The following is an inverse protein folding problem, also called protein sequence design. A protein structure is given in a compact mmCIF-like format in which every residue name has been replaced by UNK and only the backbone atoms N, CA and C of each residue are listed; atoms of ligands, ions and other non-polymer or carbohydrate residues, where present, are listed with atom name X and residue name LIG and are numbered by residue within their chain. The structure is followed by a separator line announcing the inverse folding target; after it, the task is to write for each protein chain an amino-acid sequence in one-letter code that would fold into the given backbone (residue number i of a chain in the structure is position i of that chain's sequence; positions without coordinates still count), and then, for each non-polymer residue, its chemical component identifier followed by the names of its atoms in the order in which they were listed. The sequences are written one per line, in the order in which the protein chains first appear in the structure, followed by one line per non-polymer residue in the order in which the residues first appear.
data_IF_780330639608
#
_entry.id   IF_780330639608
#
_cell.length_a   1.000
_cell.length_b   1.000
_cell.length_c   1.000
_cell.angle_alpha   90.00
_cell.angle_beta   90.00
_cell.angle_gamma   90.00
#
_symmetry.space_group_name_H-M   'P 1'
#
loop_
_entity.id
_entity.type
_entity.pdbx_description
1 polymer ?
#
# COMPACT_ATOMS: atom_id res chain seq x y z
N UNK A 1 -21.47 -1.07 -20.15
CA UNK A 1 -20.00 -0.75 -20.38
C UNK A 1 -19.63 -0.07 -18.95
N UNK A 2 -18.66 -0.49 -18.24
CA UNK A 2 -18.11 0.06 -16.92
C UNK A 2 -17.51 1.51 -17.37
N UNK A 3 -17.36 2.51 -16.99
CA UNK A 3 -17.14 3.28 -17.07
C UNK A 3 -15.56 3.01 -16.55
N UNK A 4 -14.01 3.18 -17.05
CA UNK A 4 -13.07 3.35 -16.82
C UNK A 4 -12.23 4.64 -17.05
N UNK A 5 -11.72 4.96 -16.02
CA UNK A 5 -10.75 6.31 -15.78
C UNK A 5 -9.48 5.76 -16.06
N UNK A 6 -8.65 6.14 -17.37
CA UNK A 6 -7.52 6.18 -17.80
C UNK A 6 -6.44 6.97 -16.92
N UNK A 7 -6.77 8.56 -17.19
CA UNK A 7 -6.23 9.49 -16.77
C UNK A 7 -6.54 10.56 -15.38
N UNK A 8 -5.90 11.01 -14.92
CA UNK A 8 -6.55 12.06 -13.49
C UNK A 8 -7.35 13.41 -14.72
N UNK A 9 -7.22 13.25 -15.84
CA UNK A 9 -7.88 14.07 -16.61
C UNK A 9 -9.03 13.78 -17.37
N UNK A 10 -9.89 12.80 -16.94
CA UNK A 10 -11.16 11.93 -17.00
C UNK A 10 -11.88 12.32 -16.09
N UNK A 11 -11.33 12.54 -14.53
CA UNK A 11 -11.97 13.03 -13.73
C UNK A 11 -12.23 14.40 -13.73
N UNK A 12 -11.76 14.94 -14.19
CA UNK A 12 -12.10 16.71 -14.70
C UNK A 12 -13.79 16.75 -15.58
N UNK A 13 -14.06 15.48 -16.30
CA UNK A 13 -15.35 15.45 -16.69
C UNK A 13 -16.10 14.91 -16.36
N UNK A 14 -17.65 15.53 -16.80
CA UNK A 14 -18.57 14.84 -16.03
C UNK A 14 -18.36 13.23 -17.23
N UNK A 15 -18.62 12.13 -16.57
CA UNK A 15 -18.60 10.40 -16.99
C UNK A 15 -19.66 10.60 -17.69
N UNK A 16 -19.43 10.08 -18.79
CA UNK A 16 -20.46 10.35 -20.09
C UNK A 16 -20.84 8.65 -20.19
N UNK A 17 -22.50 8.23 -20.23
CA UNK A 17 -22.52 6.95 -20.50
C UNK A 17 -23.30 7.12 -21.68
N UNK A 18 -22.95 6.10 -22.58
CA UNK A 18 -22.59 6.34 -24.51
C UNK A 18 -23.06 7.45 -25.04
N UNK A 19 -22.20 8.47 -24.41
CA UNK A 19 -21.97 9.52 -25.10
C UNK A 19 -22.91 10.90 -24.77
N UNK A 20 -23.63 10.55 -23.50
CA UNK A 20 -24.58 11.31 -23.02
C UNK A 20 -24.34 11.49 -21.16
N UNK A 21 -25.01 12.89 -20.94
CA UNK A 21 -24.52 13.06 -19.68
C UNK A 21 -25.90 12.30 -18.81
N UNK A 22 -25.82 12.10 -17.53
CA UNK A 22 -27.39 11.84 -17.26
C UNK A 22 -28.10 12.76 -16.85
N UNK A 23 -29.92 12.83 -16.87
CA UNK A 23 -30.46 13.49 -16.08
C UNK A 23 -30.36 14.51 -15.08
N UNK A 24 -29.71 13.35 -14.52
CA UNK A 24 -29.45 13.75 -12.64
C UNK A 24 -28.06 14.72 -12.62
N UNK A 25 -27.59 14.62 -13.37
CA UNK A 25 -25.78 15.21 -13.60
C UNK A 25 -26.19 16.43 -14.06
N UNK A 26 -26.97 16.49 -15.20
CA UNK A 26 -27.57 18.01 -15.72
C UNK A 26 -28.53 18.56 -14.90
N UNK A 27 -28.98 18.18 -14.04
CA UNK A 27 -29.97 19.01 -12.81
C UNK A 27 -28.76 19.25 -11.67
N UNK A 28 -28.05 18.60 -10.69
CA UNK A 28 -26.63 18.93 -10.93
C UNK A 28 -25.93 20.48 -10.93
N UNK A 29 -25.41 20.43 -12.06
CA UNK A 29 -24.76 21.29 -12.71
C UNK A 29 -25.85 22.46 -12.78
N UNK A 30 -27.05 22.50 -13.14
CA UNK A 30 -27.97 23.56 -12.86
C UNK A 30 -28.32 24.73 -11.38
N UNK A 31 -27.92 23.64 -10.78
CA UNK A 31 -28.66 23.38 -8.93
C UNK A 31 -27.14 23.61 -8.44
N UNK A 32 -26.53 22.93 -8.39
CA UNK A 32 -24.75 23.34 -7.86
C UNK A 32 -23.40 23.56 -8.50
N UNK A 33 -23.48 23.92 -9.73
CA UNK A 33 -22.52 24.20 -10.78
C UNK A 33 -21.58 23.36 -11.70
N UNK A 34 -20.78 22.77 -12.00
CA UNK A 34 -20.39 21.66 -13.16
C UNK A 34 -19.61 21.09 -12.31
N UNK A 35 -18.69 21.25 -10.95
CA UNK A 35 -18.02 20.87 -10.43
C UNK A 35 -18.27 19.66 -9.63
N UNK A 36 -19.78 20.42 -8.86
CA UNK A 36 -20.49 19.58 -7.50
C UNK A 36 -20.82 18.04 -8.85
N UNK A 37 -21.51 18.81 -9.61
CA UNK A 37 -21.99 17.53 -10.76
C UNK A 37 -20.91 16.06 -10.93
N UNK A 38 -19.49 16.95 -11.47
CA UNK A 38 -19.01 15.87 -11.97
C UNK A 38 -18.29 14.79 -10.49
N UNK A 39 -18.56 15.71 -9.32
CA UNK A 39 -18.19 14.33 -8.41
C UNK A 39 -19.34 13.74 -8.26
N UNK A 40 -20.39 13.86 -7.99
CA UNK A 40 -21.44 13.66 -7.65
C UNK A 40 -22.17 12.41 -8.82
N UNK A 41 -21.65 12.88 -10.10
CA UNK A 41 -22.08 11.89 -11.26
C UNK A 41 -20.67 10.58 -10.80
N UNK A 42 -19.54 10.92 -10.76
CA UNK A 42 -18.22 9.40 -10.33
C UNK A 42 -18.26 8.97 -9.41
N UNK A 43 -19.26 9.49 -8.49
CA UNK A 43 -19.84 8.67 -7.21
C UNK A 43 -20.97 7.96 -7.81
N UNK A 44 -22.04 8.40 -8.11
CA UNK A 44 -22.92 7.41 -9.05
C UNK A 44 -22.86 6.52 -9.65
N UNK A 45 -22.20 6.89 -11.05
CA UNK A 45 -22.44 5.79 -12.45
C UNK A 45 -21.04 5.10 -12.17
N UNK A 46 -20.20 5.51 -10.82
CA UNK A 46 -19.15 4.35 -10.76
C UNK A 46 -18.65 3.78 -9.40
N UNK A 47 -18.24 5.21 -8.70
CA UNK A 47 -17.56 4.33 -7.05
C UNK A 47 -18.78 3.80 -6.35
N UNK A 48 -20.31 4.11 -6.40
CA UNK A 48 -20.66 3.37 -5.28
C UNK A 48 -21.35 1.93 -5.88
N UNK A 49 -21.35 1.55 -7.47
CA UNK A 49 -21.78 0.23 -7.55
C UNK A 49 -20.62 -0.02 -7.45
N UNK A 50 -19.30 -0.04 -7.46
CA UNK A 50 -18.13 -0.71 -7.13
C UNK A 50 -17.68 -0.73 -6.18
N UNK A 51 -18.26 -0.14 -5.18
CA UNK A 51 -18.24 -0.25 -3.42
C UNK A 51 -19.23 -1.13 -2.95
N UNK A 52 -19.89 -1.21 -3.68
CA UNK A 52 -20.92 -2.07 -3.40
C UNK A 52 -20.92 -3.95 -3.91
N UNK A 53 -20.06 -3.95 -4.75
CA UNK A 53 -19.69 -5.22 -6.04
C UNK A 53 -18.47 -5.25 -4.65
N UNK A 54 -17.79 -4.69 -4.80
CA UNK A 54 -16.75 -5.13 -3.67
C UNK A 54 -17.22 -5.64 -2.11
N UNK A 55 -18.70 -5.23 -1.21
CA UNK A 55 -18.87 -5.45 0.07
C UNK A 55 -19.28 -6.43 -0.43
N UNK A 56 -20.06 -7.07 -1.48
CA UNK A 56 -20.88 -8.32 -1.77
C UNK A 56 -19.64 -9.50 -1.73
N UNK A 57 -18.33 -8.97 -1.89
CA UNK A 57 -17.40 -10.50 -2.63
C UNK A 57 -16.36 -9.94 -2.04
N UNK A 58 -16.44 -9.37 -0.50
CA UNK A 58 -14.63 -9.28 0.39
C UNK A 58 -14.12 -10.65 0.37
N UNK A 59 -14.73 -11.64 0.31
CA UNK A 59 -14.15 -13.14 1.01
C UNK A 59 -14.23 -13.58 -0.41
N UNK A 60 -14.35 -12.99 -1.62
CA UNK A 60 -13.89 -13.90 -2.50
C UNK A 60 -12.29 -13.79 -3.44
N UNK A 61 -11.59 -14.59 -2.95
CA UNK A 61 -10.03 -14.51 -3.23
C UNK A 61 -9.97 -15.48 -4.86
N UNK A 62 -10.47 -14.72 -6.09
CA UNK A 62 -9.73 -15.25 -7.40
C UNK A 62 -9.56 -14.14 -8.18
N UNK A 63 -8.54 -13.98 -9.29
CA UNK A 63 -7.66 -13.34 -10.02
C UNK A 63 -8.70 -12.41 -11.08
N UNK A 64 -10.48 -12.43 -11.08
CA UNK A 64 -11.39 -11.20 -11.46
C UNK A 64 -11.30 -10.26 -10.68
N UNK A 65 -11.69 -10.83 -9.33
CA UNK A 65 -11.81 -10.31 -7.93
C UNK A 65 -10.14 -9.10 -7.80
N UNK A 66 -8.96 -9.43 -7.69
CA UNK A 66 -8.07 -9.14 -7.34
C UNK A 66 -7.62 -7.99 -8.54
N UNK A 67 -8.29 -8.20 -9.66
CA UNK A 67 -8.13 -7.08 -10.75
C UNK A 67 -8.97 -5.69 -10.43
N UNK A 68 -10.25 -6.64 -9.91
CA UNK A 68 -11.64 -5.37 -9.99
C UNK A 68 -11.31 -4.84 -8.44
N UNK A 69 -10.39 -5.16 -7.45
CA UNK A 69 -10.10 -4.07 -6.23
C UNK A 69 -8.80 -3.22 -6.75
N UNK A 70 -8.00 -3.94 -7.21
CA UNK A 70 -6.84 -2.99 -7.87
C UNK A 70 -7.16 -1.59 -8.95
N UNK A 71 -8.17 -2.11 -9.77
CA UNK A 71 -8.17 -0.69 -10.54
C UNK A 71 -9.07 0.29 -9.77
N UNK A 72 -10.15 -0.37 -8.89
CA UNK A 72 -10.76 0.70 -7.68
C UNK A 72 -10.21 1.55 -6.94
N UNK A 73 -9.08 0.27 -6.69
CA UNK A 73 -8.22 1.03 -5.81
C UNK A 73 -7.23 2.76 -6.35
N UNK A 74 -7.02 2.15 -7.79
CA UNK A 74 -5.91 3.24 -7.92
C UNK A 74 -7.00 4.10 -9.09
N UNK A 75 -8.07 3.90 -9.31
CA UNK A 75 -8.95 4.90 -9.64
C UNK A 75 -9.61 6.05 -8.32
N UNK A 76 -10.11 5.25 -7.39
CA UNK A 76 -10.30 6.07 -6.07
C UNK A 76 -9.04 6.93 -6.01
N UNK A 77 -7.79 6.34 -5.57
CA UNK A 77 -6.63 7.33 -5.72
C UNK A 77 -6.34 8.59 -6.21
N UNK A 78 -6.86 8.53 -7.47
CA UNK A 78 -6.71 9.08 -8.14
C UNK A 78 -7.76 10.49 -8.48
N UNK A 79 -9.02 9.64 -8.20
CA UNK A 79 -10.26 10.79 -7.92
C UNK A 79 -10.13 11.59 -6.76
N UNK A 80 -9.69 10.75 -5.44
CA UNK A 80 -9.55 12.05 -4.21
C UNK A 80 -8.60 13.08 -4.78
N UNK A 81 -7.25 12.37 -5.54
CA UNK A 81 -6.07 13.89 -5.24
C UNK A 81 -7.07 14.44 -6.60
N UNK A 82 -7.90 14.62 -7.26
CA UNK A 82 -8.50 15.40 -8.04
C UNK A 82 -9.66 16.13 -7.19
N UNK A 83 -10.29 15.16 -7.20
CA UNK A 83 -11.48 15.98 -6.23
C UNK A 83 -11.47 17.01 -5.21
N UNK A 84 -10.27 16.68 -4.50
CA UNK A 84 -9.45 17.85 -3.61
C UNK A 84 -8.84 18.91 -4.07
N UNK A 85 -7.93 18.70 -4.90
CA UNK A 85 -6.97 20.10 -5.61
C UNK A 85 -7.89 20.60 -6.49
N UNK A 86 -9.16 20.17 -7.50
CA UNK A 86 -9.51 20.98 -8.42
C UNK A 86 -10.86 21.06 -8.50
N UNK A 87 -11.65 20.45 -8.08
CA UNK A 87 -13.39 20.03 -8.04
C UNK A 87 -13.86 21.06 -7.17
N UNK A 88 -13.63 21.92 -6.24
CA UNK A 88 -13.36 23.01 -5.93
C UNK A 88 -14.75 22.84 -4.31
N UNK A 89 -14.76 21.54 -3.85
CA UNK A 89 -15.75 20.87 -3.33
C UNK A 89 -16.29 21.39 -1.86
N UNK A 90 -17.33 21.82 -1.62
CA UNK A 90 -18.16 22.42 -0.26
C UNK A 90 -17.20 21.96 0.75
N UNK A 91 -17.48 22.40 1.45
CA UNK A 91 -17.05 21.38 2.80
C UNK A 91 -18.03 20.45 3.07
N UNK A 92 -19.11 20.23 2.76
CA UNK A 92 -20.20 18.72 2.71
C UNK A 92 -19.36 18.17 2.14
N UNK A 93 -19.02 18.27 0.59
CA UNK A 93 -18.94 17.04 0.07
C UNK A 93 -17.65 16.51 0.30
N UNK A 94 -16.73 17.27 0.82
CA UNK A 94 -15.27 17.11 1.37
C UNK A 94 -15.41 15.83 2.65
N UNK A 95 -16.13 16.20 3.35
CA UNK A 95 -16.53 15.33 4.31
C UNK A 95 -17.07 13.88 3.98
N UNK A 96 -18.11 14.35 2.75
CA UNK A 96 -18.58 13.33 2.40
C UNK A 96 -17.64 12.20 1.29
N UNK A 97 -16.12 12.76 0.68
CA UNK A 97 -15.10 12.45 0.16
C UNK A 97 -14.40 11.33 0.81
N UNK A 98 -14.04 11.98 2.18
CA UNK A 98 -13.36 11.57 3.57
C UNK A 98 -14.01 10.10 3.99
N UNK A 99 -15.32 10.67 4.37
CA UNK A 99 -16.33 9.32 4.79
C UNK A 99 -16.35 7.88 3.92
N UNK A 100 -16.37 8.21 2.84
CA UNK A 100 -16.44 7.20 1.93
C UNK A 100 -15.16 6.36 1.87
N UNK A 101 -13.79 7.39 1.22
CA UNK A 101 -12.43 6.93 1.67
C UNK A 101 -12.31 5.98 2.93
N UNK A 102 -12.53 6.10 4.21
CA UNK A 102 -12.23 5.50 5.31
C UNK A 102 -13.20 4.29 5.42
N UNK A 103 -14.02 4.40 4.76
CA UNK A 103 -15.14 3.11 4.82
C UNK A 103 -14.29 2.05 2.98
N UNK A 104 -13.77 2.85 2.05
CA UNK A 104 -13.32 1.90 1.37
C UNK A 104 -11.96 1.75 1.68
N UNK A 105 -11.10 2.16 2.38
CA UNK A 105 -9.69 1.81 3.57
C UNK A 105 -10.25 0.23 3.85
N UNK A 106 -11.40 0.23 5.13
CA UNK A 106 -12.14 -0.25 5.73
C UNK A 106 -12.19 -1.88 4.79
N UNK A 107 -12.89 -1.67 3.76
CA UNK A 107 -13.22 -2.79 2.54
C UNK A 107 -12.10 -3.51 1.81
N UNK A 108 -10.95 -2.63 1.11
CA UNK A 108 -9.69 -2.76 0.95
C UNK A 108 -8.70 -3.57 1.75
N UNK A 109 -8.97 -3.15 3.09
CA UNK A 109 -8.17 -3.64 4.25
C UNK A 109 -8.23 -4.77 4.48
N UNK A 110 -9.96 -5.19 4.72
CA UNK A 110 -10.28 -6.57 4.87
C UNK A 110 -10.03 -7.39 3.38
N UNK A 111 -10.20 -7.07 2.33
CA UNK A 111 -10.32 -7.75 1.11
C UNK A 111 -8.96 -8.15 0.87
N UNK A 112 -7.73 -7.32 0.99
CA UNK A 112 -6.74 -7.81 1.34
C UNK A 112 -5.49 -8.37 2.56
N UNK A 113 -6.39 -8.29 4.04
CA UNK A 113 -6.50 -9.16 5.00
C UNK A 113 -7.02 -11.21 4.38
N UNK A 114 -8.27 -11.41 3.88
CA UNK A 114 -8.99 -12.29 2.62
C UNK A 114 -7.80 -12.88 2.26
N UNK A 115 -7.37 -11.87 1.19
CA UNK A 115 -6.26 -12.41 0.00
C UNK A 115 -4.12 -12.86 0.44
N UNK A 116 -4.57 -12.43 1.67
CA UNK A 116 -3.32 -13.11 2.12
C UNK A 116 -3.82 -14.13 2.58
N UNK A 117 -4.29 -14.10 3.90
CA UNK A 117 -4.84 -15.28 4.36
C UNK A 117 -4.99 -16.55 3.40
N UNK A 118 -5.65 -16.28 2.05
CA UNK A 118 -5.71 -17.45 1.19
C UNK A 118 -4.82 -17.72 0.33
N UNK A 119 -3.47 -16.98 -0.05
CA UNK A 119 -2.75 -16.97 -1.28
C UNK A 119 -1.56 -16.49 -0.36
N UNK A 120 -1.39 -16.01 0.13
CA UNK A 120 0.18 -15.28 0.97
C UNK A 120 0.71 -16.02 2.07
N UNK A 121 -0.30 -16.45 3.06
CA UNK A 121 0.14 -16.27 4.13
C UNK A 121 1.17 -17.81 4.14
N UNK A 122 2.20 -17.96 5.09
CA UNK A 122 2.91 -18.33 5.37
C UNK A 122 2.51 -19.14 6.89
N UNK A 123 3.26 -20.31 7.10
CA UNK A 123 3.04 -20.80 8.57
C UNK A 123 3.93 -19.58 9.53
N UNK A 124 3.30 -19.14 10.33
CA UNK A 124 3.89 -17.95 11.73
C UNK A 124 5.37 -19.11 11.82
N UNK A 125 6.52 -18.03 11.93
CA UNK A 125 7.81 -19.00 12.43
C UNK A 125 8.45 -17.88 13.18
N UNK A 126 9.21 -17.88 14.27
CA UNK A 126 10.30 -17.15 14.97
C UNK A 126 11.09 -16.96 14.09
N UNK A 127 12.22 -16.02 14.50
CA UNK A 127 13.14 -15.36 13.80
C UNK A 127 14.06 -16.17 13.50
N UNK A 128 14.49 -17.27 14.50
CA UNK A 128 15.58 -18.55 14.63
C UNK A 128 15.44 -19.55 13.68
N UNK A 129 14.03 -19.59 13.42
CA UNK A 129 13.75 -20.91 12.50
C UNK A 129 13.59 -20.39 11.08
N UNK A 130 14.05 -19.43 10.83
CA UNK A 130 14.31 -18.40 9.22
C UNK A 130 15.52 -18.87 8.67
N UNK A 131 14.80 -19.21 7.32
CA UNK A 131 15.98 -19.53 6.26
C UNK A 131 17.02 -18.61 6.11
N UNK A 132 16.97 -17.09 6.40
CA UNK A 132 17.38 -16.08 5.86
C UNK A 132 18.16 -15.55 7.16
N UNK A 133 18.14 -15.68 8.31
CA UNK A 133 18.82 -15.71 9.53
C UNK A 133 20.64 -16.51 9.17
N UNK A 134 20.64 -17.22 8.20
CA UNK A 134 21.94 -18.22 8.60
C UNK A 134 23.23 -16.85 8.39
N UNK A 135 24.16 -17.39 8.98
CA UNK A 135 25.41 -17.11 8.65
C UNK A 135 26.39 -17.29 7.55
N UNK A 136 25.78 -17.34 5.94
CA UNK A 136 25.97 -17.85 4.88
C UNK A 136 27.01 -16.61 4.04
N UNK A 137 28.54 -16.94 4.09
CA UNK A 137 29.15 -15.89 3.40
C UNK A 137 28.85 -15.35 2.42
N UNK A 138 28.03 -15.84 1.36
CA UNK A 138 27.39 -15.77 -0.06
C UNK A 138 26.18 -14.84 -0.09
N UNK A 139 25.58 -15.04 1.20
CA UNK A 139 24.48 -14.37 1.31
C UNK A 139 24.90 -12.74 1.88
N UNK A 140 25.86 -12.69 2.80
CA UNK A 140 26.43 -11.28 3.44
C UNK A 140 27.33 -11.07 2.02
N UNK A 141 27.44 -11.36 0.73
CA UNK A 141 28.01 -11.09 -0.37
C UNK A 141 26.69 -10.12 -0.60
N UNK A 142 25.68 -10.69 -1.03
CA UNK A 142 24.26 -10.15 -1.60
C UNK A 142 24.06 -8.90 -0.73
N UNK A 143 24.05 -9.01 0.61
CA UNK A 143 23.32 -7.72 1.53
C UNK A 143 24.59 -6.50 1.44
N UNK A 144 25.70 -7.03 1.28
CA UNK A 144 26.88 -5.73 1.15
C UNK A 144 27.15 -5.30 -0.13
N UNK A 145 27.01 -5.66 -1.41
CA UNK A 145 26.24 -5.68 -2.61
C UNK A 145 25.10 -4.59 -2.69
N UNK A 146 23.59 -5.05 -2.13
CA UNK A 146 22.42 -4.30 -2.06
C UNK A 146 22.71 -3.01 -1.03
N UNK A 147 23.56 -3.12 0.05
CA UNK A 147 24.35 -1.41 0.70
C UNK A 147 24.79 -0.54 -0.44
N UNK A 148 25.62 -1.28 -1.04
CA UNK A 148 26.56 -0.70 -2.04
C UNK A 148 26.08 -0.25 -3.31
N UNK A 149 25.16 -0.64 -3.72
CA UNK A 149 23.73 -0.40 -4.92
C UNK A 149 23.08 1.17 -4.19
N UNK A 150 22.75 0.56 -3.46
CA UNK A 150 21.50 1.81 -2.95
C UNK A 150 21.94 3.10 -2.10
N UNK A 151 23.64 2.83 -1.77
CA UNK A 151 24.29 3.96 -1.26
C UNK A 151 23.72 4.33 0.12
N UNK A 152 23.82 3.63 0.96
CA UNK A 152 23.17 3.44 2.35
C UNK A 152 24.23 2.94 2.68
N UNK A 153 25.07 3.49 4.09
CA UNK A 153 25.93 2.54 5.10
C UNK A 153 25.31 1.78 5.82
N UNK A 154 25.63 0.62 5.75
CA UNK A 154 25.30 -0.37 6.70
C UNK A 154 25.72 -0.77 8.01
N UNK A 155 26.79 0.07 8.61
CA UNK A 155 26.96 0.50 10.07
C UNK A 155 26.00 1.69 10.11
N UNK A 156 25.60 2.74 9.69
CA UNK A 156 24.77 3.54 10.26
C UNK A 156 23.43 3.63 10.42
N UNK A 157 23.25 2.26 9.34
CA UNK A 157 21.48 1.93 9.37
C UNK A 157 21.14 0.87 10.60
N UNK A 158 22.33 -0.21 10.42
CA UNK A 158 22.19 -1.00 11.86
C UNK A 158 22.56 -0.48 13.08
N UNK A 159 23.58 0.39 13.15
CA UNK A 159 23.45 1.22 14.69
C UNK A 159 22.44 2.55 14.72
N UNK A 160 21.63 3.16 13.90
CA UNK A 160 20.32 3.80 13.97
C UNK A 160 19.00 2.80 14.41
N UNK A 161 19.10 1.58 13.58
CA UNK A 161 18.01 0.96 14.25
C UNK A 161 18.39 0.24 15.60
N UNK A 162 19.62 -0.36 16.08
CA UNK A 162 20.13 -0.79 17.39
C UNK A 162 19.75 0.26 18.17
N UNK A 163 20.27 1.15 18.14
CA UNK A 163 20.23 2.31 19.16
C UNK A 163 19.18 3.01 19.86
N UNK A 164 18.09 2.99 18.31
CA UNK A 164 17.06 4.06 18.42
C UNK A 164 15.88 2.76 19.65
N UNK A 165 16.00 1.72 20.05
CA UNK A 165 15.42 1.06 20.77
C UNK A 165 16.98 0.39 21.78
N UNK A 166 16.97 0.13 22.92
CA UNK A 166 17.73 -0.67 24.08
C UNK A 166 17.43 -2.01 24.19
N UNK A 167 15.23 -2.34 23.63
CA UNK A 167 14.94 -3.78 23.94
C UNK A 167 14.99 -4.16 22.82
N UNK A 168 14.51 -3.35 21.54
CA UNK A 168 14.16 -4.00 20.42
C UNK A 168 15.09 -4.06 19.56
N UNK A 169 15.97 -2.84 19.11
CA UNK A 169 16.68 -2.82 17.76
C UNK A 169 18.07 -3.64 17.25
N UNK A 170 18.50 -4.53 18.55
CA UNK A 170 18.98 -5.81 17.79
C UNK A 170 17.80 -6.59 17.12
N UNK A 171 17.12 -6.78 17.92
CA UNK A 171 15.85 -7.74 17.07
C UNK A 171 15.14 -7.49 15.57
N UNK A 172 15.06 -5.80 15.52
CA UNK A 172 14.74 -5.09 14.69
C UNK A 172 15.52 -5.09 13.56
N UNK A 173 16.77 -4.98 13.46
CA UNK A 173 17.76 -4.96 12.60
C UNK A 173 17.86 -6.81 11.91
N UNK A 174 17.91 -8.15 13.07
CA UNK A 174 17.83 -9.32 12.19
C UNK A 174 16.62 -9.63 11.47
N UNK A 175 15.11 -8.96 12.01
CA UNK A 175 14.37 -9.07 11.11
C UNK A 175 14.56 -8.60 9.75
N UNK A 176 14.93 -7.14 9.63
CA UNK A 176 15.00 -6.26 8.78
C UNK A 176 16.06 -6.94 7.38
N UNK A 177 17.52 -7.16 8.33
CA UNK A 177 18.23 -8.44 7.48
C UNK A 177 17.62 -9.39 7.03
N UNK A 178 16.95 -10.43 7.66
CA UNK A 178 16.02 -11.48 7.04
C UNK A 178 15.24 -10.95 5.88
N UNK A 179 14.51 -10.38 6.23
CA UNK A 179 13.31 -9.21 4.84
C UNK A 179 14.40 -8.80 3.89
N UNK A 180 15.43 -8.60 4.20
CA UNK A 180 16.37 -8.07 2.94
C UNK A 180 16.98 -9.16 2.15
N UNK A 181 17.35 -10.37 3.00
CA UNK A 181 17.76 -11.34 2.26
C UNK A 181 16.81 -12.04 1.22
N UNK A 182 15.31 -11.99 1.82
CA UNK A 182 14.01 -12.81 1.27
C UNK A 182 13.85 -11.84 0.01
N UNK A 183 14.35 -10.63 0.11
CA UNK A 183 14.08 -10.13 -1.44
C UNK A 183 15.05 -10.47 -2.48
N UNK A 184 16.34 -10.83 -2.02
CA UNK A 184 17.60 -10.92 -2.52
C UNK A 184 18.00 -11.81 -3.47
N UNK A 185 17.13 -13.06 -2.38
CA UNK A 185 17.54 -14.75 -2.81
C UNK A 185 15.95 -15.01 -3.90
N UNK A 186 15.16 -14.32 -4.13
CA UNK A 186 13.85 -14.25 -4.81
C UNK A 186 13.62 -14.84 -6.19
N UNK A 187 14.92 -14.46 -6.62
CA UNK A 187 14.86 -14.63 -7.58
C UNK A 187 15.52 -16.66 -7.99
N UNK A 188 15.93 -17.06 -7.61
CA UNK A 188 16.66 -18.43 -7.14
C UNK A 188 15.02 -19.35 -6.02
N UNK A 189 14.54 -18.37 -5.79
CA UNK A 189 13.42 -19.13 -4.79
C UNK A 189 12.05 -18.24 -4.76
N UNK A 190 11.31 -18.37 -6.30
CA UNK A 190 10.37 -17.61 -6.68
C UNK A 190 9.32 -17.76 -5.81
N UNK A 191 9.13 -18.73 -5.11
CA UNK A 191 7.95 -19.26 -4.22
C UNK A 191 8.25 -18.59 -2.71
N UNK A 192 9.19 -17.77 -1.94
CA UNK A 192 9.63 -16.95 -1.47
C UNK A 192 9.73 -15.18 -1.43
N UNK A 193 9.25 -14.97 -2.53
CA UNK A 193 8.93 -13.93 -2.58
C UNK A 193 7.77 -13.08 -2.55
N UNK A 194 7.60 -12.07 -2.02
CA UNK A 194 6.67 -11.32 -2.02
C UNK A 194 6.85 -9.56 -1.91
N UNK A 195 5.28 -8.94 -2.39
CA UNK A 195 4.52 -10.09 -3.27
C UNK A 195 4.53 -11.14 -3.58
N UNK A 196 3.98 -11.92 -3.82
CA UNK A 196 3.73 -13.19 -4.36
C UNK A 196 3.96 -12.80 -6.47
N UNK A 197 4.85 -14.17 -6.97
CA UNK A 197 5.04 -13.58 -8.30
C UNK A 197 3.86 -13.61 -8.98
N UNK A 198 3.04 -14.41 -8.87
CA UNK A 198 1.44 -14.82 -9.44
C UNK A 198 0.86 -13.24 -9.01
N UNK A 199 0.96 -12.41 -7.96
CA UNK A 199 0.18 -11.27 -7.32
C UNK A 199 0.98 -10.24 -8.42
N UNK A 200 2.19 -10.05 -8.86
CA UNK A 200 3.01 -8.83 -9.48
C UNK A 200 3.11 -8.86 -10.76
N UNK A 201 2.24 -10.43 -11.46
CA UNK A 201 2.02 -9.94 -13.17
C UNK A 201 0.69 -9.65 -13.50
N UNK A 202 -0.15 -9.12 -12.53
CA UNK A 202 -1.22 -8.32 -12.02
C UNK A 202 -1.13 -6.86 -12.21
N UNK A 203 -1.60 -6.40 -13.89
CA UNK A 203 -0.85 -5.03 -14.35
C UNK A 203 -1.71 -4.15 -13.04
N UNK A 204 -0.68 -3.24 -12.43
CA UNK A 204 -0.85 -2.07 -11.57
C UNK A 204 -1.07 -2.93 -10.28
N UNK A 205 -0.35 -4.12 -10.12
CA UNK A 205 -0.32 -4.29 -8.77
C UNK A 205 0.19 -3.09 -7.50
N UNK A 206 0.42 -2.72 -7.78
CA UNK A 206 1.20 -1.58 -6.70
C UNK A 206 0.10 -0.59 -6.13
N UNK A 207 -1.44 -0.98 -6.94
CA UNK A 207 -2.34 0.42 -6.51
C UNK A 207 -2.73 -0.70 -5.06
N UNK A 208 -2.60 -2.13 -4.57
CA UNK A 208 -2.64 -2.45 -3.27
C UNK A 208 -2.82 -1.09 -2.40
N UNK A 209 -1.26 -0.84 -2.92
CA UNK A 209 -0.34 0.18 -1.59
C UNK A 209 -0.25 0.95 -1.71
N UNK A 210 -0.97 1.64 -3.10
CA UNK A 210 -1.18 3.41 -3.29
C UNK A 210 -2.35 3.97 -2.28
N UNK A 211 -3.40 3.03 -2.72
CA UNK A 211 -4.61 3.72 -1.67
C UNK A 211 -4.51 3.56 -0.27
N UNK A 212 -3.76 2.27 -0.02
CA UNK A 212 -3.80 1.70 1.68
C UNK A 212 -2.73 2.90 2.48
N UNK A 213 -1.96 3.40 1.51
CA UNK A 213 -0.77 4.71 2.47
C UNK A 213 -1.62 5.34 2.62
N UNK A 214 -3.11 5.96 2.38
CA UNK A 214 -3.75 7.12 2.82
C UNK A 214 -4.27 6.98 4.32
N UNK A 215 -4.18 5.37 4.67
CA UNK A 215 -4.68 5.21 6.10
C UNK A 215 -3.31 5.55 7.61
N UNK A 216 -2.33 6.27 6.97
CA UNK A 216 -1.56 7.09 7.29
C UNK A 216 -1.71 8.63 7.37
N UNK A 217 -2.73 9.18 6.91
CA UNK A 217 -2.57 10.67 6.35
C UNK A 217 -3.40 10.62 7.58
N UNK A 218 -3.24 12.11 8.20
CA UNK A 218 -3.52 12.72 9.30
C UNK A 218 -5.40 13.05 9.08
N UNK A 219 -6.00 13.34 8.29
CA UNK A 219 -7.31 13.13 8.21
C UNK A 219 -8.17 11.88 8.25
N UNK A 220 -7.01 10.41 8.33
CA UNK A 220 -7.35 9.32 8.29
C UNK A 220 -7.28 8.73 9.46
N UNK A 221 -6.46 8.97 9.94
CA UNK A 221 -5.53 8.63 10.94
C UNK A 221 -6.13 7.31 12.05
N UNK A 222 -6.16 6.08 11.39
CA UNK A 222 -6.66 5.09 12.37
C UNK A 222 -5.63 3.86 10.67
N UNK A 223 -4.79 3.28 11.71
CA UNK A 223 -4.10 1.84 11.25
C UNK A 223 -4.75 0.60 11.14
N UNK A 224 -5.81 0.19 11.61
CA UNK A 224 -6.96 -1.13 11.82
C UNK A 224 -7.11 -1.14 10.54
N UNK A 225 -6.94 -0.66 9.22
CA UNK A 225 -7.49 -0.94 7.99
C UNK A 225 -6.36 -1.87 7.49
N UNK A 226 -5.42 -1.92 7.76
CA UNK A 226 -4.27 -2.84 7.26
C UNK A 226 -3.84 -3.96 8.37
N UNK A 227 -4.73 -5.14 8.14
CA UNK A 227 -4.58 -6.46 8.36
C UNK A 227 -3.49 -7.69 7.99
N UNK A 228 -2.77 -7.18 7.34
CA UNK A 228 -1.88 -8.04 6.79
C UNK A 228 -0.54 -7.62 6.37
N UNK A 229 0.85 -8.40 6.63
CA UNK A 229 1.94 -7.85 6.62
C UNK A 229 2.53 -7.28 5.13
N UNK A 230 2.24 -7.83 4.21
CA UNK A 230 2.37 -7.65 2.79
C UNK A 230 2.05 -6.07 2.20
N UNK A 231 1.04 -5.47 2.51
CA UNK A 231 0.05 -4.78 2.51
C UNK A 231 0.55 -3.34 3.48
N UNK A 232 1.06 -4.06 4.62
CA UNK A 232 1.61 -2.49 5.64
C UNK A 232 2.88 -2.40 4.92
N UNK A 233 3.68 -2.98 4.67
CA UNK A 233 5.28 -2.62 4.21
C UNK A 233 4.91 -2.18 2.91
N UNK A 234 3.96 -2.02 2.32
CA UNK A 234 4.14 -1.43 1.28
C UNK A 234 3.38 0.11 0.99
N UNK A 235 2.48 -0.03 1.40
CA UNK A 235 1.89 1.33 2.11
C UNK A 235 2.31 2.36 2.79
N UNK A 236 3.43 1.63 3.57
CA UNK A 236 4.77 2.60 4.38
C UNK A 236 5.52 3.19 3.42
N UNK A 237 6.13 1.84 2.32
CA UNK A 237 6.82 2.77 1.43
C UNK A 237 6.27 4.04 0.52
N UNK A 238 4.79 3.26 -0.14
CA UNK A 238 4.36 4.30 -0.59
C UNK A 238 3.44 5.64 -0.11
N UNK A 239 3.58 5.82 1.32
CA UNK A 239 3.40 7.31 2.23
C UNK A 239 4.37 8.39 1.82
N UNK A 240 5.56 7.88 1.95
CA UNK A 240 6.62 9.09 1.65
C UNK A 240 7.91 8.66 0.94
N UNK A 241 7.29 8.29 -0.48
CA UNK A 241 8.26 7.75 -1.28
C UNK A 241 9.32 8.49 -1.90
N UNK A 242 8.78 9.96 -1.95
CA UNK A 242 9.33 11.27 -2.21
C UNK A 242 10.76 11.53 -1.27
N UNK A 243 10.36 11.41 -0.14
CA UNK A 243 11.68 11.71 1.26
C UNK A 243 12.91 10.84 0.71
N UNK A 244 12.37 9.11 0.25
CA UNK A 244 13.91 8.75 0.15
C UNK A 244 14.48 9.07 -0.90
N UNK A 245 13.86 9.98 -2.01
CA UNK A 245 15.07 9.92 -3.48
C UNK A 245 14.96 11.38 -3.61
N UNK A 246 14.46 12.31 -2.56
CA UNK A 246 14.73 13.82 -2.72
C UNK A 246 15.62 14.62 -1.90
N UNK A 247 15.98 13.87 -0.61
CA UNK A 247 16.88 14.28 0.14
C UNK A 247 18.10 13.53 -0.18
N UNK A 248 19.04 14.37 0.77
CA UNK A 248 20.35 14.15 1.40
C UNK A 248 20.59 12.42 2.24
N UNK A 249 21.78 12.00 1.86
CA UNK A 249 21.59 10.34 2.18
C UNK A 249 21.00 10.65 4.24
N UNK A 250 21.50 11.25 4.94
CA UNK A 250 20.93 11.55 6.32
C UNK A 250 19.44 10.86 6.53
N UNK A 251 18.84 12.08 5.39
CA UNK A 251 17.50 11.90 5.35
C UNK A 251 16.68 10.41 4.90
N UNK A 252 17.55 10.03 4.18
CA UNK A 252 17.40 8.53 3.61
C UNK A 252 17.60 8.01 4.54
N UNK A 253 18.43 7.47 5.58
CA UNK A 253 18.80 6.71 6.56
C UNK A 253 17.77 6.70 7.93
N UNK A 254 17.36 8.20 7.98
CA UNK A 254 16.22 8.34 9.24
C UNK A 254 15.28 7.91 8.62
N UNK A 255 14.39 7.90 7.24
CA UNK A 255 13.58 7.60 6.42
C UNK A 255 13.59 6.17 6.97
N UNK A 256 14.65 5.62 6.67
CA UNK A 256 14.58 3.81 6.25
C UNK A 256 14.16 3.51 8.12
N UNK A 257 14.88 4.08 9.25
CA UNK A 257 14.90 3.88 10.36
C UNK A 257 13.73 3.65 11.15
N UNK A 258 12.88 4.99 10.48
CA UNK A 258 11.46 5.42 10.93
C UNK A 258 10.69 4.03 10.40
N UNK A 259 10.78 3.92 8.88
CA UNK A 259 9.88 3.32 8.62
C UNK A 259 9.96 1.98 9.19
N UNK A 260 11.41 0.91 9.26
CA UNK A 260 11.37 0.03 9.99
C UNK A 260 10.60 -0.45 11.57
N UNK A 261 11.14 0.79 12.34
CA UNK A 261 10.03 0.72 13.42
C UNK A 261 8.91 0.76 13.46
N UNK A 262 8.21 1.71 12.43
CA UNK A 262 6.88 1.77 12.48
C UNK A 262 6.34 0.16 11.72
N UNK A 263 6.83 -0.17 10.68
CA UNK A 263 6.49 -1.57 10.27
C UNK A 263 6.33 -2.55 11.27
N UNK A 264 7.50 -2.73 11.99
CA UNK A 264 7.87 -3.97 12.81
C UNK A 264 6.93 -3.71 14.47
N UNK A 265 6.91 -2.32 14.82
CA UNK A 265 6.08 -1.70 15.80
C UNK A 265 5.07 -2.33 15.65
N UNK A 266 3.85 -2.03 14.15
CA UNK A 266 2.83 -2.77 14.13
C UNK A 266 2.67 -3.86 13.89
N UNK A 267 3.48 -4.90 13.33
CA UNK A 267 3.39 -6.26 13.01
C UNK A 267 3.47 -6.56 13.97
N UNK A 268 3.95 -6.51 15.01
CA UNK A 268 4.80 -7.42 16.47
C UNK A 268 3.37 -6.80 17.51
N UNK A 269 3.48 -5.81 17.56
CA UNK A 269 2.94 -5.36 18.85
C UNK A 269 0.90 -5.06 18.58
N UNK A 270 0.99 -4.19 17.22
CA UNK A 270 -0.34 -3.98 17.24
C UNK A 270 -1.19 -5.50 16.61
N UNK A 271 -0.75 -6.12 15.66
CA UNK A 271 -1.27 -7.13 14.88
C UNK A 271 -1.24 -8.35 15.64
N UNK A 272 0.08 -8.22 16.54
CA UNK A 272 0.11 -9.24 17.44
C UNK A 272 1.16 -10.97 16.84
N UNK A 273 1.59 -10.57 15.42
CA UNK A 273 1.99 -11.26 14.37
C UNK A 273 3.48 -11.78 14.62
N UNK A 274 3.92 -13.26 14.35
CA UNK A 274 5.29 -13.18 14.17
C UNK A 274 6.48 -12.85 13.56
N UNK A 275 7.50 -12.63 13.89
CA UNK A 275 8.67 -12.39 12.89
C UNK A 275 8.53 -12.20 11.70
N UNK A 276 8.68 -13.50 11.36
CA UNK A 276 8.57 -14.14 10.15
C UNK A 276 6.95 -13.07 8.91
N UNK A 277 6.12 -12.41 9.51
CA UNK A 277 5.53 -11.87 9.19
C UNK A 277 6.29 -10.24 9.26
N UNK A 278 6.95 -9.95 9.89
CA UNK A 278 8.03 -8.65 9.82
C UNK A 278 9.12 -8.98 8.57
N UNK A 279 9.48 -9.86 8.40
CA UNK A 279 9.83 -10.18 7.36
C UNK A 279 9.41 -10.07 5.94
N UNK A 280 8.48 -10.44 5.64
CA UNK A 280 7.04 -10.05 4.61
C UNK A 280 6.87 -8.73 4.40
N UNK A 281 7.04 -8.04 5.23
CA UNK A 281 6.61 -6.33 4.60
C UNK A 281 7.48 -5.80 4.64
N UNK A 282 8.47 -6.18 5.48
CA UNK A 282 10.15 -5.86 5.17
C UNK A 282 10.60 -5.61 3.38
N UNK A 283 10.48 -7.26 3.39
CA UNK A 283 10.56 -7.64 1.85
C UNK A 283 9.62 -6.71 1.29
N UNK A 284 8.17 -6.46 1.05
CA UNK A 284 7.35 -5.38 0.53
C UNK A 284 7.52 -4.37 0.15
N UNK A 285 8.07 -3.66 1.39
CA UNK A 285 8.64 -2.47 1.35
C UNK A 285 9.84 -2.00 0.48
N UNK A 286 10.62 -2.79 0.83
CA UNK A 286 12.07 -3.05 0.24
C UNK A 286 11.81 -2.80 -1.40
N UNK A 287 10.74 -4.15 -1.81
CA UNK A 287 9.94 -3.94 -3.52
C UNK A 287 9.71 -2.42 -3.75
N UNK A 288 8.65 -2.14 -2.78
CA UNK A 288 8.09 -0.64 -3.73
C UNK A 288 9.14 0.14 -4.25
N UNK A 289 10.42 0.39 -3.60
CA UNK A 289 11.45 1.28 -3.29
C UNK A 289 12.59 0.72 -4.76
N UNK A 290 12.43 -0.12 -5.28
CA UNK A 290 12.92 -1.14 -5.98
C UNK A 290 14.33 -1.24 -5.58
N UNK A 291 14.75 -1.41 -4.10
CA UNK A 291 16.16 -1.39 -3.70
C UNK A 291 16.40 -2.63 -3.63
#
# INVERSE_FOLDING_TARGET
MSIQAHTAGDFYQLPRQQGRISPEAQADVERYGPYVAIYNEWQRAHFQPAIHRLKQRLSVVDGRQVREVLVLSQEWALFESVAMRHLKLTPNLRAHLLSTTKKLLDMVGKYWGNYYAAVERRSPKELQNSPYLLRDPVLEGLVKDWFKKVKIDRRALRDGIVNSSAERGQRYWDIFRAGLLRKLTATERAKLRQPTQRFREIPDWKARFQLMARSFQADVEMAPFIVDPITLGGAIAYRNSAAFYTDGRSNQLQYMVDCIYEILDHILTWLGMAESCGEEAICAFLEVHNL
#
